data_IF_294118841842
#
_entry.id   IF_294118841842
#
_cell.length_a   1.000
_cell.length_b   1.000
_cell.length_c   1.000
_cell.angle_alpha   90.00
_cell.angle_beta   90.00
_cell.angle_gamma   90.00
#
_symmetry.space_group_name_H-M   'P 1'
#
loop_
_entity.id
_entity.type
_entity.pdbx_description
1 polymer ?
#
# COMPACT_ATOMS: atom_id res chain seq x y z
N UNK A 1 -19.22 -8.98 -6.38
CA UNK A 1 -18.79 -7.71 -6.00
C UNK A 1 -17.72 -7.93 -5.30
N UNK A 2 -16.56 -7.04 -5.55
CA UNK A 2 -14.79 -7.53 -5.35
C UNK A 2 -15.05 -6.30 -3.97
N UNK A 3 -14.71 -7.26 -2.73
CA UNK A 3 -14.50 -6.32 -1.58
C UNK A 3 -12.97 -5.93 -1.39
N UNK A 4 -11.44 -6.61 -1.71
CA UNK A 4 -10.35 -6.19 -1.37
C UNK A 4 -9.74 -5.82 -2.79
N UNK A 5 -9.19 -4.24 -2.27
CA UNK A 5 -9.30 -3.12 -3.01
C UNK A 5 -7.78 -3.78 -4.38
N UNK A 6 -7.92 -3.12 -5.31
CA UNK A 6 -6.42 -3.08 -6.08
C UNK A 6 -6.09 -2.02 -6.09
N UNK A 7 -4.38 -1.81 -6.35
CA UNK A 7 -3.85 -0.63 -6.72
C UNK A 7 -3.06 -0.90 -7.59
N UNK A 8 -3.22 -0.14 -8.86
CA UNK A 8 -2.52 -0.18 -9.67
C UNK A 8 -1.30 0.87 -10.38
N UNK A 9 -0.21 0.35 -10.40
CA UNK A 9 1.06 1.34 -10.87
C UNK A 9 1.05 2.09 -11.89
N UNK A 10 0.64 3.26 -11.86
CA UNK A 10 0.97 4.14 -13.72
C UNK A 10 2.15 4.00 -14.04
N UNK A 11 2.49 4.02 -15.53
CA UNK A 11 3.91 3.93 -16.26
C UNK A 11 3.25 4.17 -17.65
N UNK A 12 4.07 4.04 -18.41
CA UNK A 12 4.03 3.91 -19.41
C UNK A 12 3.12 2.71 -20.73
N UNK A 13 2.77 1.83 -19.63
CA UNK A 13 1.74 0.94 -20.18
C UNK A 13 0.50 1.41 -19.76
N UNK A 14 0.01 2.58 -18.59
CA UNK A 14 -0.99 2.49 -18.31
C UNK A 14 -1.20 4.26 -18.35
N UNK A 15 -0.60 5.32 -18.20
CA UNK A 15 -0.77 6.63 -18.44
C UNK A 15 -1.52 6.81 -19.71
N UNK A 16 -1.83 6.50 -20.55
CA UNK A 16 -2.83 7.10 -21.67
C UNK A 16 -3.98 7.33 -20.87
N UNK A 17 -5.17 7.86 -21.68
CA UNK A 17 -6.38 8.58 -20.95
C UNK A 17 -7.24 7.19 -21.11
N UNK A 18 -7.32 6.27 -22.70
CA UNK A 18 -8.17 4.84 -22.69
C UNK A 18 -8.01 4.11 -21.71
N UNK A 19 -6.69 3.91 -21.46
CA UNK A 19 -6.02 2.81 -20.94
C UNK A 19 -6.58 2.96 -19.23
N UNK A 20 -6.16 4.30 -18.65
CA UNK A 20 -6.68 4.75 -17.25
C UNK A 20 -8.00 4.33 -17.17
N UNK A 21 -8.89 4.79 -18.26
CA UNK A 21 -10.39 4.32 -18.07
C UNK A 21 -10.98 3.10 -18.08
N UNK A 22 -10.44 2.02 -19.20
CA UNK A 22 -10.63 0.70 -19.04
C UNK A 22 -9.64 -0.05 -17.47
N UNK A 23 -9.05 0.54 -17.00
CA UNK A 23 -8.30 0.12 -15.57
C UNK A 23 -9.25 0.41 -15.04
N UNK A 24 -9.92 1.69 -14.66
CA UNK A 24 -11.02 2.18 -13.62
C UNK A 24 -12.27 0.70 -13.73
N UNK A 25 -12.96 0.88 -15.16
CA UNK A 25 -13.59 0.07 -15.14
C UNK A 25 -13.63 -1.78 -15.07
N UNK A 26 -11.86 -2.06 -14.84
CA UNK A 26 -11.55 -3.02 -14.87
C UNK A 26 -11.40 -3.29 -13.18
N UNK A 27 -11.28 -2.31 -12.69
CA UNK A 27 -11.80 -2.70 -11.09
C UNK A 27 -10.20 -1.58 -9.94
N UNK A 28 -9.88 -1.14 -10.82
CA UNK A 28 -8.57 0.12 -10.04
C UNK A 28 -9.45 0.63 -8.91
N UNK A 29 -8.75 0.72 -7.63
CA UNK A 29 -9.48 1.44 -6.53
C UNK A 29 -8.35 2.35 -6.40
N UNK A 30 -7.24 2.13 -6.42
CA UNK A 30 -5.88 3.53 -5.99
C UNK A 30 -4.81 3.19 -7.44
N UNK A 31 -4.34 4.35 -7.48
CA UNK A 31 -3.43 4.72 -8.70
C UNK A 31 -1.71 5.14 -7.99
N UNK A 32 -1.22 4.28 -8.22
CA UNK A 32 0.11 4.62 -7.33
C UNK A 32 1.23 5.17 -8.27
N UNK A 33 1.87 6.37 -7.92
CA UNK A 33 2.80 6.78 -8.82
C UNK A 33 3.93 6.89 -8.11
N UNK A 34 4.77 6.35 -8.75
CA UNK A 34 6.41 5.28 -7.94
C UNK A 34 7.59 7.00 -8.47
N UNK A 35 7.49 7.85 -7.04
CA UNK A 35 8.73 8.71 -7.57
C UNK A 35 9.97 8.39 -6.96
N UNK A 36 10.26 7.03 -7.20
CA UNK A 36 11.93 6.64 -8.26
C UNK A 36 12.14 7.38 -9.58
N UNK A 37 11.26 7.19 -9.77
CA UNK A 37 11.02 7.37 -11.37
C UNK A 37 10.60 8.75 -12.11
N UNK A 38 11.19 9.27 -13.21
CA UNK A 38 10.03 10.39 -12.95
C UNK A 38 10.37 11.56 -12.69
N UNK A 39 9.68 12.56 -13.46
CA UNK A 39 10.04 14.11 -12.89
C UNK A 39 8.99 14.73 -11.85
N UNK A 40 8.41 15.59 -11.32
CA UNK A 40 7.65 16.56 -10.93
C UNK A 40 6.33 16.81 -12.12
N UNK A 41 6.98 17.46 -12.94
CA UNK A 41 6.17 17.85 -14.27
C UNK A 41 5.54 16.62 -14.67
N UNK A 42 6.05 15.42 -14.79
CA UNK A 42 5.68 14.26 -15.32
C UNK A 42 4.16 13.47 -14.49
N UNK A 43 4.76 13.73 -13.14
CA UNK A 43 3.63 13.38 -12.06
C UNK A 43 2.67 14.43 -11.76
N UNK A 44 3.17 15.49 -12.40
CA UNK A 44 1.63 16.66 -12.34
C UNK A 44 0.57 15.81 -13.39
N UNK A 45 1.08 16.06 -14.84
CA UNK A 45 0.40 15.73 -15.68
C UNK A 45 -0.46 14.50 -15.77
N UNK A 46 0.45 13.34 -14.94
CA UNK A 46 -0.34 12.06 -14.62
C UNK A 46 -1.58 12.44 -13.83
N UNK A 47 -1.15 12.46 -12.67
CA UNK A 47 -1.97 13.21 -11.54
C UNK A 47 -3.74 14.03 -11.78
N UNK A 48 -3.32 15.09 -12.77
CA UNK A 48 -4.40 15.47 -13.26
C UNK A 48 -4.96 15.01 -14.00
N UNK A 49 -4.75 13.92 -15.22
CA UNK A 49 -5.32 13.38 -16.00
C UNK A 49 -6.15 12.31 -15.30
N UNK A 50 -5.79 11.75 -14.18
CA UNK A 50 -6.86 10.91 -13.27
C UNK A 50 -7.52 11.61 -13.03
N UNK A 51 -7.04 12.66 -12.24
CA UNK A 51 -7.97 13.56 -11.25
C UNK A 51 -9.50 13.64 -11.94
N UNK A 52 -9.08 14.30 -13.34
CA UNK A 52 -9.67 14.51 -14.49
C UNK A 52 -10.99 13.57 -14.51
N UNK A 53 -10.42 12.24 -14.89
CA UNK A 53 -11.39 10.82 -15.01
C UNK A 53 -11.87 10.71 -14.55
N UNK A 54 -11.38 10.47 -13.25
CA UNK A 54 -12.20 9.97 -11.92
C UNK A 54 -13.90 10.69 -11.58
N UNK A 55 -13.60 12.10 -11.86
CA UNK A 55 -14.64 13.08 -12.06
C UNK A 55 -15.58 12.78 -12.85
N UNK A 56 -15.08 12.75 -14.00
CA UNK A 56 -16.04 12.26 -15.35
C UNK A 56 -16.59 11.05 -15.03
N UNK A 57 -16.23 10.23 -14.67
CA UNK A 57 -16.09 8.58 -14.58
C UNK A 57 -17.52 8.87 -13.05
N UNK A 58 -17.16 9.41 -12.38
CA UNK A 58 -18.08 9.82 -11.00
C UNK A 58 -17.64 8.34 -10.35
N UNK A 59 -16.33 8.38 -10.08
CA UNK A 59 -15.59 7.00 -9.71
C UNK A 59 -14.25 7.67 -8.72
N UNK A 60 -14.59 7.65 -7.26
CA UNK A 60 -13.35 8.13 -6.69
C UNK A 60 -12.23 7.48 -6.35
N UNK A 61 -11.32 7.19 -7.29
CA UNK A 61 -10.18 6.21 -7.42
C UNK A 61 -9.01 7.12 -6.83
N UNK A 62 -8.85 6.21 -5.91
CA UNK A 62 -7.54 7.57 -4.69
C UNK A 62 -6.07 7.46 -5.32
N UNK A 63 -5.50 8.77 -5.07
CA UNK A 63 -4.08 8.34 -5.63
C UNK A 63 -3.40 8.42 -4.23
N UNK A 64 -1.96 8.01 -4.48
CA UNK A 64 -1.00 7.01 -3.48
C UNK A 64 0.56 7.27 -4.63
N UNK A 65 1.01 8.15 -3.55
CA UNK A 65 2.24 8.63 -4.04
C UNK A 65 3.65 7.34 -3.60
N UNK A 66 4.32 6.84 -3.75
CA UNK A 66 5.59 6.04 -3.37
C UNK A 66 6.64 6.58 -3.42
N UNK A 67 7.52 6.82 -2.07
CA UNK A 67 8.65 7.49 -1.74
C UNK A 67 10.09 6.88 -2.53
N UNK A 68 11.08 7.19 -2.77
CA UNK A 68 12.07 6.88 -3.36
C UNK A 68 12.53 6.07 -2.17
N UNK A 69 12.61 6.90 -0.86
CA UNK A 69 13.23 6.56 0.49
C UNK A 69 14.91 6.10 0.34
N UNK A 70 15.36 5.69 1.76
CA UNK A 70 16.55 5.99 1.88
C UNK A 70 17.41 4.54 1.09
N UNK A 71 17.95 4.87 0.06
CA UNK A 71 18.74 3.37 -0.84
C UNK A 71 20.20 3.48 -1.45
N UNK A 72 20.69 2.80 -1.04
CA UNK A 72 21.61 2.46 -1.67
C UNK A 72 21.81 2.12 -2.88
N UNK A 73 22.93 2.77 -3.96
CA UNK A 73 23.38 2.43 -4.94
C UNK A 73 24.34 2.21 -5.76
N UNK A 74 25.05 1.55 -6.37
CA UNK A 74 26.63 1.57 -7.36
C UNK A 74 26.19 2.52 -8.23
N UNK A 75 27.49 3.17 -8.60
CA UNK A 75 27.69 4.05 -9.84
C UNK A 75 28.07 3.27 -10.83
N UNK A 76 28.20 4.65 -11.81
CA UNK A 76 28.57 3.70 -13.23
C UNK A 76 29.80 2.88 -13.33
N UNK A 77 29.36 2.02 -14.33
CA UNK A 77 30.70 1.06 -14.49
C UNK A 77 30.89 1.12 -15.71
N UNK A 78 32.82 0.82 -15.98
CA UNK A 78 33.36 0.87 -17.50
C UNK A 78 32.25 -0.41 -18.84
N UNK A 79 32.17 0.57 -20.00
CA UNK A 79 31.28 -0.46 -20.72
C UNK A 79 29.53 -0.41 -20.10
N UNK A 80 29.63 -0.01 -18.86
CA UNK A 80 27.67 0.04 -18.33
C UNK A 80 27.72 -1.20 -17.38
N UNK A 81 28.60 -2.12 -17.77
CA UNK A 81 28.22 -3.35 -16.98
C UNK A 81 29.68 -4.68 -16.59
N UNK A 82 29.56 -5.11 -16.32
CA UNK A 82 31.17 -5.89 -15.45
C UNK A 82 30.33 -7.42 -15.26
N UNK A 83 31.02 -8.39 -15.17
CA UNK A 83 31.05 -9.86 -14.85
C UNK A 83 31.42 -9.81 -13.48
N UNK A 84 30.87 -10.45 -12.14
CA UNK A 84 31.74 -10.38 -11.31
C UNK A 84 32.09 -11.94 -10.83
N UNK A 85 32.96 -12.54 -11.04
CA UNK A 85 33.26 -14.03 -10.92
C UNK A 85 33.42 -14.62 -9.12
N UNK A 86 32.75 -15.78 -8.99
CA UNK A 86 32.78 -16.30 -7.73
C UNK A 86 34.12 -16.37 -7.21
N UNK A 87 34.13 -16.13 -5.68
CA UNK A 87 35.48 -16.48 -5.44
C UNK A 87 36.61 -14.89 -5.56
N UNK A 88 36.37 -14.12 -6.27
CA UNK A 88 37.20 -12.85 -6.69
C UNK A 88 37.01 -12.15 -5.61
N UNK A 89 38.10 -11.03 -4.82
CA UNK A 89 37.56 -10.21 -4.58
C UNK A 89 37.30 -8.59 -4.69
N UNK A 90 36.49 -8.10 -3.99
CA UNK A 90 35.19 -7.03 -4.69
C UNK A 90 35.70 -6.17 -4.04
N UNK A 91 36.19 -4.58 -4.23
CA UNK A 91 35.80 -3.51 -3.12
C UNK A 91 34.79 -2.76 -3.96
N UNK A 92 33.96 -2.03 -2.66
CA UNK A 92 33.01 -1.27 -2.43
C UNK A 92 33.90 0.38 -1.98
N UNK A 93 33.94 1.16 -2.54
CA UNK A 93 34.33 2.49 -2.13
C UNK A 93 33.44 4.06 -2.20
N UNK A 94 33.64 4.86 -1.25
CA UNK A 94 32.92 6.13 -1.39
C UNK A 94 33.63 7.11 -2.47
N UNK A 95 34.78 6.94 -2.70
CA UNK A 95 35.39 7.49 -4.02
C UNK A 95 34.83 7.35 -5.19
N UNK A 96 34.76 8.14 -5.82
CA UNK A 96 34.37 8.83 -7.10
C UNK A 96 34.94 7.73 -8.08
N UNK A 97 35.08 7.04 -8.71
CA UNK A 97 35.94 6.03 -9.55
C UNK A 97 34.63 5.14 -10.34
N UNK A 98 35.09 5.29 -11.63
CA UNK A 98 34.49 4.43 -12.80
C UNK A 98 34.67 3.03 -12.43
N UNK A 99 33.32 1.91 -12.41
CA UNK A 99 33.13 0.70 -11.66
C UNK A 99 33.96 -0.35 -12.79
N UNK A 100 34.85 -1.44 -12.03
CA UNK A 100 35.37 -2.27 -12.62
C UNK A 100 35.04 -3.82 -12.10
N UNK A 101 35.68 -4.86 -13.17
CA UNK A 101 35.40 -6.20 -12.03
C UNK A 101 35.73 -6.28 -10.70
N UNK A 102 36.98 -5.14 -10.70
CA UNK A 102 37.58 -5.06 -9.08
C UNK A 102 37.06 -4.43 -7.86
N UNK A 103 36.45 -3.34 -8.85
CA UNK A 103 36.32 -1.93 -7.53
C UNK A 103 34.68 -1.46 -8.31
N UNK A 104 34.09 -0.67 -7.11
CA UNK A 104 32.64 0.05 -7.85
C UNK A 104 32.68 1.14 -6.31
N UNK A 105 32.07 2.31 -6.93
CA UNK A 105 32.04 3.51 -6.20
C UNK A 105 30.00 3.21 -5.83
N UNK A 106 29.94 3.39 -4.93
CA UNK A 106 28.80 3.38 -3.98
C UNK A 106 27.90 4.97 -3.47
N UNK A 107 26.75 5.04 -3.56
CA UNK A 107 26.16 5.99 -3.04
C UNK A 107 26.22 7.04 -1.68
N UNK A 108 26.51 6.08 -0.67
CA UNK A 108 26.28 6.48 0.32
C UNK A 108 27.95 6.05 1.25
N UNK A 109 28.17 7.31 1.55
CA UNK A 109 29.54 7.71 2.10
C UNK A 109 29.68 7.13 2.90
N UNK A 110 28.94 7.00 4.15
CA UNK A 110 29.24 6.50 5.44
C UNK A 110 29.05 5.23 5.57
N UNK A 111 28.55 4.44 4.66
CA UNK A 111 28.18 2.63 4.59
C UNK A 111 29.48 1.91 5.10
N UNK A 112 31.04 2.35 4.89
CA UNK A 112 31.91 1.97 5.68
C UNK A 112 31.70 1.80 7.48
N UNK A 113 31.43 2.90 7.71
CA UNK A 113 30.86 3.06 9.20
C UNK A 113 30.15 2.31 9.94
N UNK A 114 28.81 1.53 8.95
CA UNK A 114 27.79 1.17 9.33
C UNK A 114 27.81 -0.55 9.09
N UNK A 115 28.95 -0.88 8.55
CA UNK A 115 29.37 -2.36 8.12
C UNK A 115 30.20 -2.83 8.85
N UNK A 116 30.58 -4.38 9.15
CA UNK A 116 31.40 -4.98 9.90
C UNK A 116 32.02 -6.40 9.30
N UNK A 117 33.37 -6.77 9.68
CA UNK A 117 33.77 -7.63 9.00
C UNK A 117 32.88 -9.37 9.29
N UNK A 118 32.84 -9.86 8.17
CA UNK A 118 31.85 -11.01 8.30
C UNK A 118 30.55 -10.57 7.95
N UNK A 119 30.05 -9.38 7.85
CA UNK A 119 28.68 -9.12 7.35
C UNK A 119 28.36 -9.22 5.56
N UNK A 120 27.18 -9.27 5.59
CA UNK A 120 26.51 -9.70 3.87
C UNK A 120 26.32 -8.47 3.45
N UNK A 121 26.66 -8.52 2.11
CA UNK A 121 26.34 -7.10 0.97
C UNK A 121 25.91 -8.06 -0.21
N UNK A 122 24.24 -7.24 -0.46
CA UNK A 122 23.67 -7.87 -1.83
C UNK A 122 23.65 -6.68 -2.69
N UNK A 123 23.41 -7.70 -3.84
CA UNK A 123 23.49 -5.96 -5.25
C UNK A 123 22.39 -6.81 -5.95
N UNK A 124 22.01 -5.98 -6.75
CA UNK A 124 20.49 -6.32 -7.83
C UNK A 124 19.92 -7.34 -7.25
N UNK A 125 18.86 -6.86 -6.09
CA UNK A 125 18.17 -7.71 -5.93
C UNK A 125 18.38 -9.23 -4.72
N UNK A 126 19.90 -9.31 -4.36
CA UNK A 126 19.76 -10.42 -4.10
C UNK A 126 20.56 -10.90 -4.92
N UNK A 127 21.01 -10.90 -6.36
CA UNK A 127 21.13 -11.86 -7.71
C UNK A 127 22.89 -12.05 -7.23
N UNK A 128 23.80 -10.94 -6.67
CA UNK A 128 24.84 -11.15 -6.47
C UNK A 128 25.27 -11.02 -4.80
N UNK A 129 25.87 -11.60 -3.84
CA UNK A 129 26.09 -11.78 -2.88
C UNK A 129 28.10 -11.62 -2.27
N UNK A 130 28.35 -10.69 -1.49
CA UNK A 130 29.35 -10.08 -1.12
C UNK A 130 29.44 -10.19 0.67
N UNK A 131 30.39 -10.58 0.97
CA UNK A 131 31.37 -10.80 2.27
C UNK A 131 32.23 -9.74 2.04
N UNK A 132 31.62 -9.14 3.54
CA UNK A 132 33.05 -8.09 3.77
C UNK A 132 34.13 -8.87 4.63
N UNK A 133 35.32 -8.69 4.17
CA UNK A 133 36.56 -9.36 4.40
C UNK A 133 37.30 -7.75 5.89
N UNK A 134 37.03 -7.13 4.98
CA UNK A 134 37.52 -5.98 5.96
C UNK A 134 37.17 -4.44 5.85
N UNK A 135 37.48 -3.64 6.43
CA UNK A 135 36.93 -1.87 6.44
C UNK A 135 37.77 -1.16 6.54
N UNK A 136 37.40 -0.27 5.64
CA UNK A 136 38.33 1.02 6.20
C UNK A 136 37.91 2.33 6.20
N UNK A 137 38.06 3.23 6.10
CA UNK A 137 37.94 4.82 6.05
C UNK A 137 36.82 4.90 4.85
N UNK A 138 37.34 4.49 3.57
CA UNK A 138 36.60 4.75 2.41
C UNK A 138 36.20 3.60 1.97
N UNK A 139 36.63 2.24 2.31
CA UNK A 139 36.26 1.26 1.14
C UNK A 139 36.09 -0.09 2.37
N UNK A 140 35.09 -1.07 1.33
CA UNK A 140 35.00 -2.16 1.79
C UNK A 140 35.29 -3.49 1.21
N UNK A 141 36.45 -4.03 1.36
CA UNK A 141 36.65 -5.19 0.92
C UNK A 141 35.71 -6.29 0.74
N UNK A 142 35.61 -6.83 -0.13
CA UNK A 142 34.64 -8.12 0.16
C UNK A 142 35.34 -9.68 -1.19
N UNK A 143 34.58 -10.44 -0.63
CA UNK A 143 35.17 -11.23 -1.68
C UNK A 143 33.39 -12.14 -2.25
N UNK A 144 33.36 -12.08 -3.46
CA UNK A 144 31.99 -12.83 -4.01
C UNK A 144 31.70 -13.72 -3.57
N UNK A 145 30.50 -13.81 -2.99
CA UNK A 145 30.02 -15.42 -2.63
C UNK A 145 29.59 -15.96 -3.97
N UNK A 146 28.53 -15.28 -4.26
CA UNK A 146 27.53 -15.37 -5.94
C UNK A 146 27.53 -14.31 -6.42
N UNK A 147 28.61 -14.60 -7.69
CA UNK A 147 28.70 -13.84 -8.98
C UNK A 147 27.71 -14.05 -10.00
N UNK A 148 27.77 -13.32 -11.09
CA UNK A 148 27.14 -12.29 -12.16
C UNK A 148 27.36 -11.41 -12.79
N UNK A 149 26.54 -11.28 -13.61
CA UNK A 149 26.54 -9.61 -14.47
C UNK A 149 26.19 -8.74 -13.67
N UNK A 150 26.93 -7.44 -13.03
CA UNK A 150 26.17 -5.80 -12.80
C UNK A 150 26.73 -4.99 -13.37
N UNK A 151 24.99 -4.14 -13.25
CA UNK A 151 25.29 -3.05 -14.43
C UNK A 151 25.63 -1.85 -13.31
N UNK A 152 25.76 -0.49 -14.08
CA UNK A 152 25.01 0.74 -13.61
C UNK A 152 23.59 0.42 -12.52
N UNK A 153 23.93 1.62 -11.30
CA UNK A 153 23.19 2.26 -10.38
C UNK A 153 22.10 1.06 -10.29
N UNK A 154 23.02 -0.39 -9.59
CA UNK A 154 22.05 -1.31 -9.40
C UNK A 154 22.01 -1.36 -7.80
N UNK A 155 20.75 -1.47 -7.05
CA UNK A 155 20.76 -1.72 -5.39
C UNK A 155 22.15 -2.09 -4.71
N UNK A 156 22.02 -1.33 -3.46
CA UNK A 156 22.95 -1.92 -2.87
C UNK A 156 22.37 -2.51 -1.20
N UNK A 157 22.01 -3.42 -1.21
CA UNK A 157 21.57 -4.24 0.24
C UNK A 157 22.50 -4.73 1.79
N UNK A 158 22.33 -4.51 2.71
CA UNK A 158 22.44 -4.83 3.66
C UNK A 158 22.07 -4.80 4.85
N UNK A 159 21.46 -6.49 4.61
CA UNK A 159 20.98 -7.44 5.61
C UNK A 159 21.17 -7.20 7.29
N UNK A 160 20.09 -7.23 8.02
CA UNK A 160 20.86 -6.95 9.50
C UNK A 160 21.83 -6.38 9.65
N UNK A 161 21.67 -4.63 8.93
CA UNK A 161 22.51 -3.68 9.30
C UNK A 161 21.76 -2.75 9.77
N UNK A 162 22.02 -1.87 10.73
CA UNK A 162 21.37 -1.02 10.76
C UNK A 162 22.08 0.34 10.54
N UNK A 163 21.80 1.06 9.50
CA UNK A 163 22.44 2.21 8.44
C UNK A 163 21.88 3.45 9.24
N UNK A 164 23.07 4.26 9.40
CA UNK A 164 22.89 5.38 9.67
C UNK A 164 22.56 6.79 8.93
N UNK A 165 21.61 6.40 7.88
CA UNK A 165 21.43 7.23 6.80
C UNK A 165 20.05 7.58 7.52
N UNK A 166 19.64 9.14 7.08
CA UNK A 166 18.78 9.67 6.99
C UNK A 166 17.43 9.13 6.37
N UNK A 167 16.67 9.20 7.11
CA UNK A 167 15.30 8.33 6.70
C UNK A 167 14.66 9.29 5.35
N UNK A 168 14.60 10.36 5.58
CA UNK A 168 14.08 11.44 5.01
C UNK A 168 15.28 12.41 4.04
N UNK A 169 15.29 12.01 2.45
CA UNK A 169 16.17 12.75 1.84
C UNK A 169 15.99 14.22 1.25
N UNK A 170 16.84 15.06 1.26
CA UNK A 170 16.48 16.13 0.50
C UNK A 170 15.28 15.98 -0.43
N UNK A 171 15.31 14.83 -1.76
CA UNK A 171 14.78 14.70 -2.17
C UNK A 171 12.79 14.31 -2.18
N UNK A 172 13.38 13.60 -0.93
CA UNK A 172 11.95 13.10 -0.34
C UNK A 172 11.18 13.66 0.28
N UNK A 173 12.19 14.68 1.05
CA UNK A 173 11.08 15.72 1.40
C UNK A 173 10.65 16.92 0.32
N UNK A 174 11.19 17.18 -0.67
CA UNK A 174 11.07 17.78 -1.85
C UNK A 174 9.69 17.49 -2.47
N UNK A 175 10.03 15.96 -2.92
CA UNK A 175 8.86 14.98 -3.49
C UNK A 175 7.20 14.77 -2.65
N UNK A 176 7.66 14.68 -1.13
CA UNK A 176 6.45 15.06 0.31
C UNK A 176 5.69 16.31 -0.22
N UNK A 177 6.28 17.42 -0.48
CA UNK A 177 6.20 18.93 -0.20
C UNK A 177 5.42 18.50 -1.82
N UNK A 178 5.49 18.09 -2.81
CA UNK A 178 5.17 18.12 -4.05
C UNK A 178 3.60 17.56 -4.27
N UNK A 179 3.76 15.83 -3.58
CA UNK A 179 2.73 15.87 -3.15
C UNK A 179 1.94 16.18 -2.56
N UNK A 180 1.80 17.16 -1.35
CA UNK A 180 0.92 17.89 0.11
C UNK A 180 0.05 19.00 -1.33
N UNK A 181 1.42 19.89 -1.93
CA UNK A 181 0.19 20.95 -3.34
C UNK A 181 -0.78 19.91 -3.48
N UNK A 182 -0.01 18.99 -4.66
CA UNK A 182 -0.97 18.47 -5.42
C UNK A 182 -2.02 17.95 -5.41
N UNK A 183 -2.40 17.34 -3.65
CA UNK A 183 -3.59 16.96 -2.89
C UNK A 183 -3.72 15.28 -2.98
N UNK A 184 -2.45 14.83 -3.28
CA UNK A 184 -2.76 13.14 -3.20
C UNK A 184 -3.12 12.56 -1.88
N UNK A 185 -3.94 11.50 -2.18
CA UNK A 185 -4.73 10.80 -0.89
C UNK A 185 -3.65 9.94 0.27
N UNK A 186 -2.72 9.66 -0.40
CA UNK A 186 -2.09 8.72 0.46
C UNK A 186 -0.16 9.03 0.09
N UNK A 187 0.31 8.32 0.95
CA UNK A 187 1.74 8.44 0.93
C UNK A 187 2.49 6.84 1.05
N UNK A 188 3.01 6.34 0.41
CA UNK A 188 3.66 4.84 0.76
C UNK A 188 5.07 5.44 1.40
N UNK A 189 5.76 4.98 2.43
CA UNK A 189 6.64 5.26 2.67
C UNK A 189 7.90 3.93 2.74
N UNK A 190 8.62 4.51 1.86
CA UNK A 190 9.76 3.25 1.90
C UNK A 190 10.70 3.40 2.48
N UNK A 191 11.43 2.10 2.86
CA UNK A 191 12.45 1.82 3.59
C UNK A 191 12.09 2.11 5.36
N UNK A 192 10.47 1.77 5.36
CA UNK A 192 10.05 2.90 7.22
C UNK A 192 10.67 1.17 8.07
N UNK A 193 11.93 1.34 8.95
CA UNK A 193 12.28 0.80 9.78
C UNK A 193 11.87 0.99 11.36
N UNK A 194 11.29 2.20 11.84
CA UNK A 194 10.76 2.81 13.18
C UNK A 194 9.55 3.77 12.43
N UNK A 195 8.68 3.74 14.18
CA UNK A 195 7.88 4.56 13.98
C UNK A 195 7.93 6.59 13.85
N UNK A 196 9.42 6.61 14.09
CA UNK A 196 9.34 7.74 14.39
C UNK A 196 9.94 8.43 12.94
N UNK A 197 10.18 7.02 11.67
CA UNK A 197 10.45 7.50 10.17
C UNK A 197 8.73 7.82 10.35
N UNK A 198 7.69 7.82 10.38
CA UNK A 198 6.59 7.72 10.43
C UNK A 198 6.18 9.37 10.78
N UNK A 199 6.55 9.92 11.84
CA UNK A 199 6.48 10.74 12.56
C UNK A 199 6.85 11.74 11.59
N UNK A 200 8.47 11.64 11.32
CA UNK A 200 8.97 12.34 10.56
C UNK A 200 7.86 13.14 9.32
N UNK A 201 7.11 12.18 8.39
CA UNK A 201 6.91 12.22 7.00
C UNK A 201 5.47 13.15 7.76
N UNK A 202 5.01 12.70 9.60
CA UNK A 202 3.64 13.11 9.45
C UNK A 202 3.61 14.85 9.75
N UNK A 203 5.18 15.21 10.46
CA UNK A 203 5.26 16.72 10.64
C UNK A 203 5.03 17.62 9.50
N UNK A 204 5.88 16.88 8.14
CA UNK A 204 5.85 17.83 6.70
C UNK A 204 4.05 17.72 6.30
N UNK A 205 3.90 16.17 6.59
CA UNK A 205 2.24 16.67 6.28
C UNK A 205 1.49 17.76 6.98
N UNK A 206 1.48 17.97 8.35
CA UNK A 206 0.98 19.14 9.37
C UNK A 206 1.35 20.40 9.12
N UNK A 207 2.70 20.68 8.39
CA UNK A 207 3.30 21.77 8.34
C UNK A 207 2.39 22.30 6.88
N UNK A 208 2.06 21.51 5.85
CA UNK A 208 1.47 21.72 4.79
C UNK A 208 -0.18 21.58 4.61
N UNK A 209 -0.80 21.46 5.45
CA UNK A 209 -1.98 20.99 6.32
C UNK A 209 -2.57 20.14 5.24
N UNK A 210 -1.79 19.46 4.78
CA UNK A 210 -2.33 18.17 4.21
C UNK A 210 -3.25 16.88 5.12
N UNK A 211 -3.95 16.27 4.24
CA UNK A 211 -4.50 15.03 4.91
C UNK A 211 -4.49 13.88 4.39
N UNK A 212 -3.14 13.43 3.64
CA UNK A 212 -2.19 12.44 2.86
C UNK A 212 -2.40 11.16 4.23
N UNK A 213 -2.72 9.94 4.20
CA UNK A 213 -2.75 8.97 5.17
C UNK A 213 -1.38 8.12 4.47
N UNK A 214 -0.92 7.82 5.73
CA UNK A 214 0.49 7.23 5.16
C UNK A 214 0.56 5.41 5.72
N UNK A 215 1.09 5.31 4.65
CA UNK A 215 1.48 3.57 4.59
C UNK A 215 3.03 3.22 4.39
N UNK A 216 3.44 2.67 5.50
CA UNK A 216 4.36 2.29 6.08
C UNK A 216 4.76 0.92 5.36
N UNK A 217 5.67 1.31 4.31
CA UNK A 217 6.22 0.23 3.55
C UNK A 217 7.60 -0.80 4.35
N UNK A 218 7.12 -2.11 4.83
CA UNK A 218 7.50 -3.15 5.63
C UNK A 218 8.91 -4.13 4.62
N UNK A 219 10.09 -3.43 4.13
CA UNK A 219 10.86 -4.08 3.34
C UNK A 219 12.25 -4.50 3.68
N UNK A 220 12.38 -4.70 5.45
CA UNK A 220 13.78 -5.05 6.06
C UNK A 220 13.29 -5.76 7.73
N UNK A 221 13.84 -6.25 7.67
CA UNK A 221 14.30 -7.14 9.19
C UNK A 221 13.71 -6.39 10.16
N UNK A 222 14.57 -5.27 10.67
CA UNK A 222 14.71 -4.30 11.69
C UNK A 222 12.75 -3.58 11.73
N UNK A 223 11.93 -3.20 10.10
CA UNK A 223 10.12 -2.62 9.96
C UNK A 223 9.78 -3.93 10.62
N UNK A 224 10.04 -5.32 10.64
CA UNK A 224 9.04 -6.82 10.85
C UNK A 224 9.10 -6.26 12.46
N UNK A 225 10.48 -6.12 12.68
CA UNK A 225 10.79 -6.08 14.69
C UNK A 225 9.95 -5.29 15.10
N UNK A 226 10.02 -4.00 14.32
CA UNK A 226 9.23 -2.36 14.64
C UNK A 226 7.99 -2.55 14.54
N UNK A 227 6.91 -3.59 13.91
CA UNK A 227 5.60 -3.65 12.93
C UNK A 227 4.83 -2.77 14.24
N UNK A 228 4.73 -3.45 15.50
CA UNK A 228 3.93 -2.68 16.04
C UNK A 228 3.78 -1.70 16.59
N UNK A 229 4.62 -1.02 17.04
CA UNK A 229 5.36 0.84 16.78
C UNK A 229 4.61 1.67 15.88
N UNK A 230 5.56 0.53 14.32
CA UNK A 230 5.09 1.37 13.49
C UNK A 230 3.67 1.67 13.07
N UNK A 231 2.47 0.48 13.32
CA UNK A 231 1.13 0.52 13.35
C UNK A 231 0.64 1.46 13.84
N UNK A 232 1.50 1.67 15.19
CA UNK A 232 0.19 2.70 16.12
C UNK A 232 0.26 3.85 15.54
N UNK A 233 1.64 4.65 14.67
CA UNK A 233 1.34 5.97 14.37
C UNK A 233 1.13 5.84 12.67
N UNK A 234 1.01 4.95 12.00
CA UNK A 234 0.92 4.85 10.55
C UNK A 234 -0.53 4.62 10.42
N UNK A 235 -0.94 5.23 9.25
CA UNK A 235 -2.56 4.47 8.96
C UNK A 235 -2.30 2.94 8.19
N UNK A 236 -1.61 2.85 7.61
CA UNK A 236 -1.50 1.33 7.76
C UNK A 236 -0.23 0.79 6.78
N UNK A 237 0.14 -0.19 6.18
CA UNK A 237 1.38 -0.89 5.91
C UNK A 237 1.30 -1.55 4.45
N UNK A 238 2.46 -2.01 4.08
CA UNK A 238 2.40 -2.93 2.57
C UNK A 238 3.71 -3.74 2.88
N UNK A 239 2.85 -4.42 2.98
CA UNK A 239 4.07 -5.86 2.49
C UNK A 239 5.21 -6.10 1.15
N UNK A 240 5.86 -4.86 1.46
CA UNK A 240 6.41 -5.22 -0.08
C UNK A 240 7.86 -6.42 -0.54
N UNK A 241 6.99 -7.22 -0.30
CA UNK A 241 7.92 -8.68 -0.23
C UNK A 241 8.73 -8.45 -1.58
N UNK A 242 9.18 -8.10 -2.34
CA UNK A 242 10.49 -8.14 -3.56
C UNK A 242 11.66 -7.59 -2.20
N UNK A 243 11.60 -6.45 -1.83
CA UNK A 243 12.41 -5.78 -1.14
C UNK A 243 12.57 -6.38 0.14
N UNK A 244 11.83 -6.69 1.13
CA UNK A 244 11.62 -7.65 1.83
C UNK A 244 12.08 -8.90 1.90
N UNK A 245 12.17 -9.64 0.56
CA UNK A 245 12.98 -11.02 0.03
C UNK A 245 14.10 -11.10 -0.07
N UNK A 246 14.91 -9.44 -0.54
CA UNK A 246 16.16 -9.37 -0.06
C UNK A 246 16.86 -9.51 1.52
N UNK A 247 16.03 -8.83 2.53
CA UNK A 247 16.51 -8.65 3.66
C UNK A 247 16.05 -9.51 4.33
N UNK A 248 15.42 -10.81 4.19
CA UNK A 248 15.19 -11.86 5.30
C UNK A 248 15.11 -12.99 4.25
N UNK A 249 15.32 -14.57 4.98
CA UNK A 249 15.32 -15.52 4.18
C UNK A 249 13.88 -15.40 3.61
N UNK A 250 14.18 -15.98 2.20
CA UNK A 250 13.17 -15.99 1.33
C UNK A 250 11.50 -17.04 1.97
N UNK A 251 12.16 -18.26 2.71
CA UNK A 251 11.06 -18.86 3.33
C UNK A 251 10.34 -18.24 4.36
N UNK A 252 10.76 -17.29 4.83
CA UNK A 252 9.96 -16.69 5.98
C UNK A 252 9.40 -15.22 5.39
N UNK A 253 9.29 -15.28 4.15
CA UNK A 253 8.50 -13.95 3.80
C UNK A 253 7.05 -14.13 3.83
N UNK A 254 6.33 -15.55 3.25
CA UNK A 254 5.52 -15.81 3.25
C UNK A 254 4.74 -16.06 5.39
N UNK A 255 5.25 -16.33 6.20
CA UNK A 255 5.16 -15.69 7.78
C UNK A 255 5.66 -14.82 8.27
N UNK A 256 6.25 -13.46 7.93
CA UNK A 256 6.49 -12.11 7.90
C UNK A 256 4.60 -11.46 7.44
N UNK A 257 4.04 -11.73 6.06
CA UNK A 257 3.41 -11.50 5.34
C UNK A 257 2.59 -11.97 6.52
N UNK A 258 2.14 -12.91 6.63
CA UNK A 258 0.80 -13.42 7.56
C UNK A 258 0.90 -12.50 8.80
N UNK A 259 1.37 -12.33 9.44
CA UNK A 259 2.32 -11.57 10.61
C UNK A 259 1.55 -10.11 10.52
N UNK A 260 2.71 -9.99 9.50
CA UNK A 260 1.68 -8.57 9.65
C UNK A 260 0.66 -8.12 9.31
N UNK A 261 0.18 -9.09 8.36
CA UNK A 261 -1.58 -8.94 8.01
C UNK A 261 -2.84 -8.82 9.23
N UNK A 262 -2.16 -9.98 10.32
CA UNK A 262 -3.02 -9.82 11.08
C UNK A 262 -2.72 -8.95 12.12
N UNK A 263 -1.27 -8.65 12.53
CA UNK A 263 -1.11 -7.28 13.37
C UNK A 263 -2.10 -6.23 12.75
N UNK A 264 -1.78 -5.98 11.12
CA UNK A 264 -2.77 -4.41 11.02
C UNK A 264 -4.14 -4.75 11.26
N UNK A 265 -4.86 -5.96 10.73
CA UNK A 265 -6.17 -6.61 11.05
C UNK A 265 -6.82 -5.77 12.47
N UNK A 266 -6.09 -6.76 13.62
CA UNK A 266 -6.68 -6.51 15.14
C UNK A 266 -6.46 -4.61 14.92
N UNK A 267 -5.47 -4.04 14.53
CA UNK A 267 -5.31 -2.96 14.83
C UNK A 267 -6.48 -1.62 13.91
N UNK A 268 -6.94 -2.35 12.53
CA UNK A 268 -8.05 -1.81 12.29
C UNK A 268 -7.52 -0.96 10.96
N UNK A 269 -6.08 -0.96 10.15
CA UNK A 269 -5.19 -0.75 9.83
C UNK A 269 -5.23 -1.12 8.49
N UNK A 270 -4.88 -0.45 7.51
CA UNK A 270 -5.11 -1.06 6.28
C UNK A 270 -3.67 -1.65 6.07
N UNK A 271 -3.54 -2.94 5.25
CA UNK A 271 -2.68 -3.57 5.04
C UNK A 271 -2.84 -3.55 2.81
N UNK A 272 -1.62 -3.40 2.77
CA UNK A 272 -1.39 -3.78 0.76
C UNK A 272 -0.33 -5.04 0.76
N UNK A 273 -0.86 -5.93 0.17
CA UNK A 273 0.18 -7.09 -0.04
C UNK A 273 1.12 -6.70 -1.52
N UNK A 274 2.20 -6.49 -1.44
CA UNK A 274 2.89 -5.86 -2.78
C UNK A 274 3.92 -6.35 -3.48
N UNK A 275 4.19 -6.47 -4.80
CA UNK A 275 5.08 -6.88 -5.21
C UNK A 275 5.03 -8.42 -5.42
N UNK A 276 5.70 -8.55 -7.34
CA UNK A 276 5.52 -9.96 -7.58
C UNK A 276 3.70 -11.12 -7.91
N UNK A 277 3.11 -10.29 -7.68
CA UNK A 277 1.59 -10.43 -7.49
C UNK A 277 0.83 -11.68 -8.43
N UNK A 278 1.50 -10.81 -9.91
CA UNK A 278 1.24 -11.61 -11.49
C UNK A 278 2.73 -11.26 -12.23
N UNK A 279 3.63 -11.37 -12.09
CA UNK A 279 4.99 -11.08 -12.26
C UNK A 279 4.81 -11.30 -13.95
N UNK A 280 4.90 -13.01 -14.23
CA UNK A 280 4.97 -12.99 -15.48
C UNK A 280 3.77 -12.47 -16.36
N UNK A 281 2.80 -12.07 -16.00
CA UNK A 281 1.90 -11.09 -16.57
C UNK A 281 2.50 -9.93 -17.27
N UNK A 282 3.76 -9.42 -16.71
CA UNK A 282 4.39 -8.05 -17.72
C UNK A 282 5.33 -9.03 -18.91
N UNK A 283 4.81 -10.18 -19.41
CA UNK A 283 4.99 -10.56 -21.09
C UNK A 283 3.54 -11.95 -21.18
N UNK A 284 3.60 -12.72 -20.59
CA UNK A 284 2.14 -13.67 -20.80
C UNK A 284 0.93 -12.77 -20.51
N UNK A 285 -0.32 -13.13 -21.36
CA UNK A 285 -1.77 -12.69 -20.90
C UNK A 285 -2.18 -13.45 -20.39
N UNK A 286 -1.61 -14.25 -18.95
CA UNK A 286 -1.78 -14.88 -18.03
C UNK A 286 -1.27 -15.30 -17.08
N UNK A 287 -1.38 -15.51 -15.85
CA UNK A 287 -0.63 -15.94 -14.79
C UNK A 287 0.31 -17.13 -14.91
N UNK A 288 0.55 -17.63 -14.32
CA UNK A 288 1.11 -18.90 -13.54
C UNK A 288 0.38 -19.43 -12.55
N UNK A 289 0.24 -20.68 -12.26
CA UNK A 289 -0.88 -21.18 -11.42
C UNK A 289 -0.38 -21.17 -9.83
N UNK A 290 1.07 -20.91 -9.73
CA UNK A 290 1.57 -20.21 -8.37
C UNK A 290 1.04 -18.95 -8.12
N UNK A 291 1.09 -17.65 -8.85
CA UNK A 291 0.81 -16.22 -8.69
C UNK A 291 -0.83 -16.29 -8.64
N UNK A 292 -1.75 -17.37 -9.08
CA UNK A 292 -2.93 -16.83 -9.04
C UNK A 292 -3.31 -17.46 -7.47
N UNK A 293 -2.31 -18.79 -6.82
CA UNK A 293 -2.67 -18.87 -5.33
C UNK A 293 -2.04 -17.93 -4.94
N UNK A 294 -1.20 -17.17 -5.07
CA UNK A 294 -0.07 -16.26 -3.89
C UNK A 294 -1.37 -15.16 -3.65
N UNK A 295 -2.07 -14.69 -4.94
CA UNK A 295 -3.05 -13.15 -4.68
C UNK A 295 -4.43 -14.10 -4.22
N UNK A 296 -4.77 -15.91 -3.87
CA UNK A 296 -5.65 -16.03 -3.20
C UNK A 296 -5.17 -15.84 -1.92
N UNK A 297 -4.01 -16.54 -1.83
CA UNK A 297 -3.66 -16.60 -0.29
C UNK A 297 -3.33 -15.44 -0.06
N UNK A 298 -2.95 -14.32 -0.04
CA UNK A 298 -2.78 -12.78 0.35
C UNK A 298 -4.45 -12.40 1.03
N UNK A 299 -5.44 -12.73 0.21
CA UNK A 299 -6.70 -12.53 0.11
C UNK A 299 -7.36 -13.53 1.74
N UNK A 300 -7.14 -14.70 1.57
CA UNK A 300 -7.30 -15.37 2.75
C UNK A 300 -6.66 -14.82 4.06
N UNK A 301 -5.40 -14.43 3.90
CA UNK A 301 -4.72 -14.05 5.43
C UNK A 301 -5.38 -12.92 5.81
N UNK A 302 -6.28 -12.20 4.75
CA UNK A 302 -7.19 -11.09 4.77
C UNK A 302 -6.18 -9.97 4.85
N UNK A 303 -5.67 -9.51 3.75
CA UNK A 303 -5.51 -8.30 3.28
C UNK A 303 -6.47 -7.26 2.98
N UNK A 304 -6.21 -6.15 2.75
CA UNK A 304 -6.94 -4.92 2.56
C UNK A 304 -7.06 -4.66 0.88
N UNK A 305 -5.91 -4.69 0.66
CA UNK A 305 -5.52 -4.36 -0.94
C UNK A 305 -4.41 -5.38 -1.36
N UNK A 306 -4.67 -5.44 -2.76
CA UNK A 306 -3.37 -6.04 -3.76
C UNK A 306 -3.34 -5.23 -4.60
N UNK A 307 -1.43 -5.24 -5.44
CA UNK A 307 -1.29 -4.19 -5.66
C UNK A 307 -0.59 -4.63 -6.67
N UNK A 308 -0.22 -4.24 -8.01
CA UNK A 308 0.53 -4.65 -9.22
C UNK A 308 1.22 -3.17 -9.60
N UNK A 309 2.65 -4.23 -9.73
CA UNK A 309 3.67 -2.50 -9.96
C UNK A 309 4.19 -2.98 -11.52
N UNK A 310 5.03 -3.87 -12.06
CA UNK A 310 5.33 -3.64 -13.30
C UNK A 310 4.61 -4.22 -14.06
N UNK A 311 3.31 -4.65 -13.92
CA UNK A 311 2.49 -5.75 -14.86
C UNK A 311 1.38 -4.59 -15.38
N UNK A 312 1.60 -3.27 -14.85
CA UNK A 312 0.52 -2.07 -15.02
C UNK A 312 1.33 -0.87 -15.19
N UNK A 313 2.66 -0.85 -14.97
CA UNK A 313 3.11 -0.05 -15.10
C UNK A 313 4.14 0.28 -16.52
N UNK A 314 4.57 -1.02 -16.76
CA UNK A 314 5.40 -1.28 -18.30
C UNK A 314 5.49 -2.49 -18.43
N UNK A 315 4.30 -3.45 -18.56
CA UNK A 315 3.46 -4.78 -18.52
C UNK A 315 2.92 -4.56 -20.17
N UNK A 316 3.21 -5.74 -21.03
CA UNK A 316 2.27 -5.87 -21.87
C UNK A 316 0.87 -5.87 -21.93
N UNK A 317 0.49 -6.33 -20.78
CA UNK A 317 -0.78 -6.75 -20.59
C UNK A 317 -1.11 -6.07 -19.07
N UNK A 318 -1.38 -4.68 -19.21
CA UNK A 318 -1.97 -3.96 -18.08
C UNK A 318 -3.26 -4.18 -17.61
N UNK A 319 -4.34 -4.18 -18.77
CA UNK A 319 -5.59 -4.49 -18.50
C UNK A 319 -6.21 -5.83 -18.60
N UNK A 320 -5.62 -6.84 -18.76
CA UNK A 320 -5.85 -8.25 -18.29
C UNK A 320 -5.28 -8.91 -16.89
N UNK A 321 -3.85 -8.46 -16.69
CA UNK A 321 -3.19 -8.19 -15.19
C UNK A 321 -4.84 -7.92 -14.19
N UNK A 322 -4.90 -6.65 -14.09
CA UNK A 322 -6.29 -6.22 -13.70
C UNK A 322 -7.45 -6.81 -13.44
N UNK A 323 -7.88 -7.18 -15.00
CA UNK A 323 -9.32 -8.38 -15.00
C UNK A 323 -9.00 -9.53 -14.25
N UNK A 324 -7.80 -9.58 -14.43
CA UNK A 324 -7.14 -11.56 -13.76
C UNK A 324 -7.43 -11.30 -12.24
N UNK A 325 -6.39 -10.37 -11.93
CA UNK A 325 -6.45 -10.13 -10.13
C UNK A 325 -7.90 -10.05 -9.81
N UNK A 326 -8.94 -9.64 -10.66
CA UNK A 326 -10.65 -8.69 -9.92
C UNK A 326 -10.97 -10.35 -9.83
N UNK A 327 -10.82 -11.46 -10.95
CA UNK A 327 -11.68 -12.33 -10.90
C UNK A 327 -11.02 -13.51 -9.74
N UNK A 328 -9.65 -13.72 -9.34
CA UNK A 328 -8.87 -14.49 -8.67
C UNK A 328 -9.33 -13.89 -7.01
N UNK A 329 -9.61 -12.31 -6.74
CA UNK A 329 -10.35 -11.77 -5.59
C UNK A 329 -12.08 -11.88 -5.62
N UNK A 330 -12.61 -11.92 -6.42
CA UNK A 330 -13.79 -12.28 -6.47
C UNK A 330 -13.75 -13.88 -6.53
N UNK A 331 -13.13 -14.93 -6.54
CA UNK A 331 -12.97 -16.16 -6.41
C UNK A 331 -12.86 -16.53 -5.21
N UNK A 332 -11.83 -16.28 -4.13
CA UNK A 332 -11.26 -16.42 -2.99
C UNK A 332 -12.30 -15.70 -2.38
N UNK A 333 -13.22 -14.44 -2.25
CA UNK A 333 -13.85 -14.05 -0.93
C UNK A 333 -15.09 -14.76 -1.34
N UNK A 334 -15.57 -15.31 -2.37
CA UNK A 334 -16.92 -15.74 -2.70
C UNK A 334 -16.77 -17.23 -1.61
N UNK A 335 -15.57 -17.84 -1.55
CA UNK A 335 -15.16 -19.34 -0.75
C UNK A 335 -14.96 -18.79 0.79
N UNK A 336 -15.39 -17.51 1.24
CA UNK A 336 -14.36 -17.11 2.48
C UNK A 336 -15.99 -17.05 3.31
N UNK A 337 -15.75 -18.03 4.79
CA UNK A 337 -17.13 -18.10 5.14
C UNK A 337 -16.64 -16.56 6.56
N UNK A 338 -17.35 -15.42 5.73
CA UNK A 338 -16.85 -14.45 6.65
C UNK A 338 -18.04 -14.00 7.66
N UNK A 339 -18.85 -14.84 8.12
CA UNK A 339 -19.88 -14.87 9.00
C UNK A 339 -19.04 -15.79 9.91
N UNK A 340 -18.58 -17.11 9.49
CA UNK A 340 -18.11 -17.59 11.03
C UNK A 340 -16.40 -16.83 11.12
N UNK A 341 -16.04 -16.18 10.12
CA UNK A 341 -14.79 -14.98 10.80
C UNK A 341 -14.80 -14.40 11.81
N UNK A 342 -15.95 -13.63 11.38
CA UNK A 342 -16.48 -12.67 12.68
C UNK A 342 -16.60 -13.01 13.87
N UNK A 343 -17.68 -14.38 14.05
CA UNK A 343 -17.82 -14.80 15.16
C UNK A 343 -16.65 -15.37 15.93
N UNK A 344 -15.50 -15.59 15.26
CA UNK A 344 -14.65 -16.12 16.38
C UNK A 344 -13.05 -14.92 16.28
N UNK A 345 -13.51 -13.78 15.73
CA UNK A 345 -12.84 -12.67 16.46
C UNK A 345 -12.58 -12.65 17.81
N UNK A 346 -11.52 -12.60 18.63
CA UNK A 346 -11.23 -12.35 19.89
C UNK A 346 -12.30 -11.34 20.11
N UNK A 347 -12.81 -11.62 21.40
CA UNK A 347 -13.91 -9.92 22.14
C UNK A 347 -12.45 -8.91 22.36
N UNK A 348 -12.76 -7.56 21.79
CA UNK A 348 -12.25 -6.39 22.25
C UNK A 348 -12.68 -6.07 23.55
N UNK A 349 -12.28 -6.46 25.28
CA UNK A 349 -12.57 -6.17 26.35
C UNK A 349 -12.08 -5.22 26.32
N UNK A 350 -12.74 -4.09 27.09
CA UNK A 350 -12.41 -2.71 27.95
C UNK A 350 -12.51 -1.77 26.11
N UNK A 351 -13.57 -2.02 24.99
CA UNK A 351 -13.47 -0.82 23.90
C UNK A 351 -13.97 0.27 24.20
N UNK A 352 -13.95 1.32 23.70
CA UNK A 352 -14.20 2.38 23.53
C UNK A 352 -16.11 2.16 23.28
N UNK A 353 -16.37 2.92 23.28
CA UNK A 353 -17.99 3.43 22.78
C UNK A 353 -17.85 3.30 21.03
N UNK A 354 -17.44 3.68 20.43
CA UNK A 354 -17.25 3.60 19.14
C UNK A 354 -16.78 2.07 17.95
N UNK A 355 -15.87 1.51 19.15
CA UNK A 355 -15.66 0.23 18.73
C UNK A 355 -17.16 -1.14 19.02
N UNK A 356 -17.59 -0.75 20.09
CA UNK A 356 -18.56 -1.04 20.46
C UNK A 356 -19.48 -1.43 19.44
N UNK A 357 -20.31 0.27 19.12
CA UNK A 357 -21.43 0.33 17.92
C UNK A 357 -21.08 -0.35 17.06
N UNK A 358 -19.63 0.03 16.23
CA UNK A 358 -18.70 -0.86 15.17
C UNK A 358 -19.48 -2.17 15.11
N UNK A 359 -18.88 -2.81 15.99
CA UNK A 359 -19.05 -4.29 16.30
C UNK A 359 -20.35 -4.78 15.78
N UNK A 360 -21.34 -3.93 17.03
CA UNK A 360 -23.04 -4.50 17.23
C UNK A 360 -23.32 -4.33 15.32
N UNK A 361 -23.10 -2.40 15.23
CA UNK A 361 -23.58 -2.42 13.55
C UNK A 361 -23.49 -3.57 12.80
N UNK A 362 -21.99 -4.33 12.88
CA UNK A 362 -21.97 -5.47 12.19
C UNK A 362 -22.74 -6.95 12.40
N UNK A 363 -23.14 -7.04 13.54
CA UNK A 363 -24.20 -7.57 14.27
C UNK A 363 -25.58 -7.52 13.67
N UNK A 364 -25.62 -6.50 13.59
CA UNK A 364 -27.07 -6.06 13.13
C UNK A 364 -27.05 -6.34 11.86
N UNK A 365 -26.14 -5.67 11.10
CA UNK A 365 -26.58 -5.95 9.64
C UNK A 365 -26.56 -7.58 9.33
N UNK A 366 -25.98 -8.38 10.19
CA UNK A 366 -26.02 -9.81 9.31
C UNK A 366 -27.09 -10.74 10.47
N UNK A 367 -27.75 -10.26 11.38
CA UNK A 367 -28.86 -11.07 11.87
C UNK A 367 -30.00 -10.63 11.25
N UNK A 368 -30.02 -9.49 10.49
CA UNK A 368 -31.10 -9.01 9.89
C UNK A 368 -31.22 -9.38 8.50
N UNK A 369 -29.90 -10.13 7.65
CA UNK A 369 -29.28 -10.39 6.40
C UNK A 369 -29.67 -8.89 5.91
N UNK A 370 -29.18 -7.71 6.24
CA UNK A 370 -29.15 -6.40 5.63
C UNK A 370 -28.35 -6.41 4.25
N UNK A 371 -28.56 -5.81 3.30
CA UNK A 371 -28.19 -5.45 1.77
C UNK A 371 -26.92 -4.43 2.00
N UNK A 372 -26.84 -3.59 2.83
CA UNK A 372 -25.40 -2.85 3.07
C UNK A 372 -25.09 -2.16 4.74
N UNK A 373 -24.15 -2.14 4.92
CA UNK A 373 -24.23 -1.10 6.12
C UNK A 373 -23.96 0.00 5.59
N UNK A 374 -24.67 1.27 5.63
CA UNK A 374 -24.43 2.35 5.76
C UNK A 374 -23.81 3.57 5.94
N UNK A 375 -22.65 4.40 6.22
CA UNK A 375 -21.85 5.07 6.97
C UNK A 375 -22.32 6.79 6.49
N UNK A 376 -22.40 7.65 7.59
CA UNK A 376 -22.13 8.72 7.10
C UNK A 376 -21.16 9.52 7.83
N UNK A 377 -20.13 10.02 7.49
CA UNK A 377 -18.72 10.30 7.95
C UNK A 377 -17.79 11.02 7.49
N UNK A 378 -17.20 12.46 7.87
CA UNK A 378 -16.75 13.72 7.42
C UNK A 378 -15.26 13.19 7.95
N UNK A 379 -14.60 11.98 7.89
CA UNK A 379 -12.93 11.98 8.14
C UNK A 379 -12.52 10.75 7.63
N UNK A 380 -14.05 9.99 7.17
CA UNK A 380 -13.91 7.99 7.01
C UNK A 380 -13.66 7.26 7.78
N UNK A 381 -13.85 8.10 9.91
CA UNK A 381 -13.14 7.09 10.94
C UNK A 381 -14.14 5.97 10.75
N UNK A 382 -15.34 6.33 10.89
CA UNK A 382 -16.81 5.48 10.81
C UNK A 382 -16.66 4.34 9.72
N UNK A 383 -16.33 4.69 8.55
CA UNK A 383 -16.13 3.59 7.58
C UNK A 383 -14.98 2.52 7.78
N UNK A 384 -14.20 3.14 8.51
CA UNK A 384 -12.48 2.43 8.99
C UNK A 384 -12.84 1.42 9.69
N UNK A 385 -13.55 2.02 10.77
CA UNK A 385 -13.99 0.84 11.93
C UNK A 385 -15.30 -0.52 11.43
N UNK A 386 -15.81 0.34 10.87
CA UNK A 386 -16.83 -0.54 10.09
C UNK A 386 -16.33 -1.56 9.46
N UNK A 387 -15.45 -1.73 8.41
CA UNK A 387 -14.12 -2.10 7.85
C UNK A 387 -13.77 -3.02 8.45
N UNK A 388 -13.33 -3.00 9.50
CA UNK A 388 -12.06 -3.87 10.39
C UNK A 388 -12.80 -5.03 10.61
N UNK A 389 -13.82 -4.77 10.64
CA UNK A 389 -14.94 -6.42 11.08
C UNK A 389 -15.41 -6.99 9.62
N UNK A 390 -14.55 -6.63 8.64
CA UNK A 390 -15.25 -7.67 7.27
C UNK A 390 -16.53 -7.81 6.84
N UNK A 391 -17.28 -7.22 7.08
CA UNK A 391 -19.42 -7.70 6.92
C UNK A 391 -19.37 -8.22 5.84
N UNK A 392 -20.31 -9.34 6.14
CA UNK A 392 -20.66 -9.85 4.96
C UNK A 392 -21.15 -9.42 4.05
N UNK A 393 -22.06 -8.25 4.32
CA UNK A 393 -22.70 -7.39 2.89
C UNK A 393 -21.78 -5.96 2.99
N UNK A 394 -21.69 -5.46 1.56
CA UNK A 394 -20.88 -4.10 1.31
C UNK A 394 -20.93 -3.10 2.63
N UNK A 395 -19.85 -2.23 2.68
CA UNK A 395 -20.21 -0.59 3.34
C UNK A 395 -20.14 0.37 2.21
N UNK A 396 -21.46 0.89 2.13
CA UNK A 396 -21.41 2.04 1.74
C UNK A 396 -21.13 3.50 2.33
N UNK A 397 -20.02 3.89 1.72
CA UNK A 397 -19.52 5.23 3.20
C UNK A 397 -19.60 6.46 2.17
N UNK A 398 -20.48 7.17 2.70
CA UNK A 398 -21.15 8.74 2.15
C UNK A 398 -20.35 9.59 2.72
N UNK A 399 -19.84 10.37 2.43
CA UNK A 399 -19.17 11.87 2.59
C UNK A 399 -19.21 13.02 2.12
N UNK A 400 -19.37 14.24 2.60
CA UNK A 400 -19.89 15.43 1.43
C UNK A 400 -18.08 15.75 1.19
N UNK A 401 -16.85 15.02 1.50
CA UNK A 401 -15.60 15.77 1.18
C UNK A 401 -15.11 14.61 -0.12
N UNK A 402 -15.22 14.54 -1.36
CA UNK A 402 -14.36 14.18 -2.62
C UNK A 402 -13.33 13.55 -1.80
N UNK A 403 -12.14 14.28 -1.55
CA UNK A 403 -11.00 13.28 -0.79
C UNK A 403 -11.21 12.38 0.40
N UNK A 404 -11.92 12.39 1.07
CA UNK A 404 -12.29 11.42 1.89
C UNK A 404 -13.04 10.39 1.23
N UNK A 405 -14.35 10.36 0.26
CA UNK A 405 -14.74 9.94 -0.43
C UNK A 405 -13.23 8.65 -1.20
N UNK A 406 -12.24 9.53 -1.86
CA UNK A 406 -11.04 9.04 -2.43
C UNK A 406 -11.01 8.13 -1.51
N UNK A 407 -10.06 8.55 -0.10
CA UNK A 407 -9.19 7.94 0.96
C UNK A 407 -10.50 6.76 1.10
N UNK A 408 -11.65 6.35 1.27
CA UNK A 408 -11.87 5.59 2.06
C UNK A 408 -12.12 4.43 0.79
N UNK A 409 -11.67 4.71 -0.09
CA UNK A 409 -12.15 3.17 -1.31
C UNK A 409 -10.56 2.95 -1.37
N UNK A 410 -9.42 2.43 -0.37
CA UNK A 410 -8.50 1.80 -0.37
C UNK A 410 -8.68 0.92 1.14
N UNK A 411 -10.41 1.21 1.61
CA UNK A 411 -10.81 0.29 2.68
C UNK A 411 -11.58 -0.76 2.26
N UNK A 412 -11.23 -2.31 3.03
CA UNK A 412 -11.73 -3.31 2.46
C UNK A 412 -13.71 -2.79 2.57
N UNK A 413 -14.35 -3.59 1.40
CA UNK A 413 -15.72 -3.78 1.33
C UNK A 413 -16.24 -2.28 1.39
N UNK A 414 -15.77 -1.63 1.12
CA UNK A 414 -16.12 0.36 1.18
C UNK A 414 -16.23 0.45 -0.34
N UNK A 415 -17.58 1.02 -0.57
CA UNK A 415 -18.00 1.64 -1.66
C UNK A 415 -18.11 3.48 -1.20
N UNK A 416 -17.43 4.16 -1.61
CA UNK A 416 -17.02 5.34 -1.12
C UNK A 416 -18.46 6.16 -1.89
N UNK A 417 -19.41 7.01 -1.51
CA UNK A 417 -19.91 7.93 -1.89
C UNK A 417 -20.04 9.62 -1.50
N UNK A 418 -19.47 10.21 -2.69
CA UNK A 418 -19.91 11.87 -2.13
C UNK A 418 -21.81 12.24 -2.55
N UNK A 419 -22.34 12.81 -0.99
CA UNK A 419 -23.47 13.09 -0.82
C UNK A 419 -23.20 14.44 -0.61
N UNK A 420 -24.62 15.60 -1.21
CA UNK A 420 -24.92 16.89 -0.55
C UNK A 420 -24.73 16.86 0.37
N UNK A 421 -24.09 18.17 1.26
CA UNK A 421 -23.97 18.47 2.50
C UNK A 421 -25.90 19.03 2.86
N UNK A 422 -26.11 18.24 3.78
CA UNK A 422 -27.36 18.71 4.60
C UNK A 422 -27.42 19.37 5.96
N UNK A 423 -28.46 20.39 6.48
CA UNK A 423 -28.38 21.18 7.74
C UNK A 423 -29.23 19.78 8.47
N UNK A 424 -29.85 19.39 7.92
CA UNK A 424 -31.23 18.43 8.94
C UNK A 424 -30.47 17.03 8.47
N UNK A 425 -30.26 15.91 9.77
CA UNK A 425 -29.88 14.98 10.16
C UNK A 425 -30.30 13.87 9.66
N UNK A 426 -31.58 13.64 9.47
CA UNK A 426 -32.69 13.11 8.99
C UNK A 426 -32.89 12.64 7.04
N UNK A 427 -32.68 14.31 6.93
CA UNK A 427 -32.22 14.14 5.08
C UNK A 427 -31.05 13.76 4.62
N UNK A 428 -29.64 14.22 5.80
CA UNK A 428 -28.36 13.17 5.38
C UNK A 428 -28.31 11.96 5.26
N UNK A 429 -29.36 11.21 6.36
CA UNK A 429 -29.74 10.07 6.43
C UNK A 429 -30.24 9.28 5.53
N UNK A 430 -31.06 10.09 4.76
CA UNK A 430 -31.95 9.43 3.81
C UNK A 430 -31.43 9.66 2.56
N UNK A 431 -30.60 11.10 2.25
CA UNK A 431 -29.31 11.00 1.35
C UNK A 431 -28.48 9.87 1.03
N UNK A 432 -28.17 9.64 2.28
CA UNK A 432 -26.76 8.08 2.22
C UNK A 432 -27.70 6.37 2.12
N UNK A 433 -29.08 7.00 2.42
CA UNK A 433 -29.55 5.69 2.26
C UNK A 433 -29.74 5.65 0.73
N UNK A 434 -30.36 6.74 0.13
CA UNK A 434 -30.54 6.53 -1.24
C UNK A 434 -29.08 6.77 -2.07
N UNK A 435 -27.82 7.25 -1.62
CA UNK A 435 -26.65 6.45 -2.19
C UNK A 435 -26.46 4.90 -2.76
N UNK A 436 -27.27 3.97 -1.46
CA UNK A 436 -27.25 2.81 -1.52
C UNK A 436 -27.66 1.84 -2.64
N UNK A 437 -29.27 2.57 -3.01
CA UNK A 437 -29.73 2.85 -4.09
C UNK A 437 -28.79 3.12 -5.50
N UNK A 438 -28.26 4.02 -5.28
CA UNK A 438 -28.06 4.83 -6.47
C UNK A 438 -26.48 3.84 -7.42
N UNK A 439 -25.94 3.10 -5.89
CA UNK A 439 -24.77 2.20 -6.26
C UNK A 439 -25.44 0.92 -6.78
N UNK A 440 -26.37 0.42 -7.05
CA UNK A 440 -27.14 -0.41 -7.38
C UNK A 440 -27.03 -1.71 -6.11
N UNK A 441 -26.89 -1.49 -5.01
CA UNK A 441 -26.09 -2.51 -4.16
C UNK A 441 -27.83 -2.76 -3.20
N UNK A 442 -29.01 -2.00 -2.89
CA UNK A 442 -30.16 -1.89 -2.66
C UNK A 442 -31.11 -1.66 -3.14
N UNK A 443 -32.19 -1.84 -3.47
CA UNK A 443 -33.48 -1.88 -4.01
C UNK A 443 -34.81 -1.86 -2.75
N UNK A 444 -35.59 -1.06 -3.19
CA UNK A 444 -37.20 -0.76 -2.43
C UNK A 444 -37.19 -2.08 -1.48
N UNK A 445 -37.82 -1.87 -0.54
CA UNK A 445 -37.88 -2.92 0.15
C UNK A 445 -36.66 -3.99 0.78
N UNK A 446 -35.62 -3.56 0.81
CA UNK A 446 -34.66 -4.00 1.27
C UNK A 446 -34.12 -3.22 2.96
N UNK A 447 -33.52 -3.99 3.36
CA UNK A 447 -33.24 -3.62 5.03
C UNK A 447 -31.65 -3.11 4.72
N UNK A 448 -31.00 -1.88 4.85
CA UNK A 448 -30.13 -1.56 5.26
C UNK A 448 -29.79 -0.78 7.33
N UNK A 449 -28.50 -0.93 7.12
CA UNK A 449 -28.02 -0.75 9.07
C UNK A 449 -27.61 0.64 8.68
N UNK A 450 -27.65 1.89 9.13
CA UNK A 450 -27.13 3.14 8.91
C UNK A 450 -26.50 3.67 10.74
N UNK A 451 -25.01 3.74 10.51
CA UNK A 451 -24.22 3.77 11.34
C UNK A 451 -23.19 5.19 10.84
N UNK A 452 -23.63 6.53 12.40
CA UNK A 452 -22.94 7.19 12.30
C UNK A 452 -22.45 8.16 13.51
N UNK A 453 -21.60 8.88 13.59
CA UNK A 453 -21.38 9.86 14.74
C UNK A 453 -22.83 10.99 15.16
N UNK A 454 -23.36 11.24 16.03
CA UNK A 454 -24.31 12.20 16.55
C UNK A 454 -23.89 13.03 17.58
N UNK A 455 -23.86 14.34 17.83
CA UNK A 455 -24.67 15.20 16.74
C UNK A 455 -23.14 15.65 15.77
N UNK A 456 -24.38 15.35 14.57
CA UNK A 456 -22.99 15.70 13.34
C UNK A 456 -21.98 16.70 13.22
N UNK A 457 -20.89 16.59 12.94
CA UNK A 457 -20.13 17.58 12.80
C UNK A 457 -18.67 17.54 13.83
N UNK A 458 -18.95 16.33 14.61
CA UNK A 458 -18.09 15.86 15.97
C UNK A 458 -16.82 15.05 14.97
N UNK A 459 -15.53 14.30 15.05
CA UNK A 459 -14.60 13.71 13.92
C UNK A 459 -14.53 12.57 15.51
N UNK A 460 -14.60 11.40 15.12
CA UNK A 460 -14.03 10.62 15.87
C UNK A 460 -15.14 9.80 16.53
N UNK A 461 -16.47 9.64 16.52
CA UNK A 461 -17.33 9.75 17.33
C UNK A 461 -18.86 8.67 16.33
N UNK A 462 -18.84 7.60 16.95
CA UNK A 462 -19.67 6.62 16.49
C UNK A 462 -20.80 6.11 16.96
N UNK A 463 -21.90 6.32 17.46
CA UNK A 463 -22.79 6.58 18.66
C UNK A 463 -23.98 5.95 18.42
N UNK A 464 -24.20 5.90 16.93
CA UNK A 464 -25.96 5.55 16.78
C UNK A 464 -25.23 3.82 15.89
N UNK A 465 -26.78 3.85 15.51
CA UNK A 465 -27.30 2.74 14.56
C UNK A 465 -29.06 2.49 14.45
N UNK A 466 -29.12 2.90 13.34
CA UNK A 466 -30.55 2.50 13.14
C UNK A 466 -30.72 1.97 11.43
N UNK A 467 -31.76 1.02 11.99
CA UNK A 467 -32.09 -0.04 9.83
C UNK A 467 -33.20 0.88 9.83
N UNK A 468 -32.75 0.99 8.25
CA UNK A 468 -33.67 1.85 7.47
C UNK A 468 -34.34 0.38 6.42
N UNK A 469 -35.46 1.39 6.34
CA UNK A 469 -36.07 -0.07 4.89
C UNK A 469 -36.06 0.91 3.49
N UNK A 470 -35.39 0.17 2.17
CA UNK A 470 -35.10 1.41 1.45
C UNK A 470 -36.76 1.63 0.45
N UNK A 471 -36.56 3.10 0.45
CA UNK A 471 -37.97 3.51 -0.02
C UNK A 471 -37.86 3.89 -1.57
#
# INVERSE_FOLDING_TARGET
MRKTKIICTIGPASESEEMLRQLIDAGMNVARFNFSHGTHEEHKEKFKRLVRLRREMGVPVATLMDTKGPEIRLRDFEGGRVMLEKGSDFTLTTEEVMGTAERASISYKDLPKDVSEGGMILIDDGLIELRVNSVTETEIHCTVVNGGPVSNHKGVNVPDTDLSMPFISEQDRADIEFGCKLGYEYIAASFTTTADDILQIREILKAHNSRMKIIAKIESTQGVNNIGEILDVADGVMVARGDLGVEVPLEEVPVYQKHIIHLAEVRGKIVVTATQMLDSMMHNPRPTRAEATDVANAIYDGTTAIMLSGETASGAYPLEAVKTMSRIAEAAEHDINYRSRFKNRPSEFGADSTTAISHSTCMVAQDINAKAIVTVTMSGFTARRISKYKPTCPIVACSVSEPVACQMNLLFGVIPMTIPQEDNEEMLFEAAVMAAKQAGIAVKGDKVVLTAGVPLGETGNTNMIRVFEVF
#
